data_IF_627745112848
#
_entry.id   IF_627745112848
#
_cell.length_a   1.000
_cell.length_b   1.000
_cell.length_c   1.000
_cell.angle_alpha   90.00
_cell.angle_beta   90.00
_cell.angle_gamma   90.00
#
_symmetry.space_group_name_H-M   'P 1'
#
loop_
_entity.id
_entity.type
_entity.pdbx_description
1 polymer ?
#
# COMPACT_ATOMS: atom_id res chain seq x y z
N UNK A 1 -32.99 -14.84 -39.31
CA UNK A 1 -31.02 -14.68 -39.03
C UNK A 1 -31.17 -13.31 -39.13
N UNK A 2 -30.63 -12.71 -37.67
CA UNK A 2 -29.91 -10.97 -37.79
C UNK A 2 -28.88 -11.05 -37.99
N UNK A 3 -27.99 -10.43 -38.64
CA UNK A 3 -26.63 -10.02 -39.03
C UNK A 3 -26.00 -9.60 -37.88
N UNK A 4 -24.60 -10.03 -37.72
CA UNK A 4 -23.66 -9.91 -37.10
C UNK A 4 -23.48 -8.36 -36.97
N UNK A 5 -23.10 -7.65 -35.29
CA UNK A 5 -22.70 -6.60 -35.00
C UNK A 5 -21.06 -6.72 -34.75
N UNK A 6 -20.57 -6.31 -35.66
CA UNK A 6 -19.11 -5.75 -35.65
C UNK A 6 -17.79 -6.27 -34.08
N UNK A 7 -17.43 -6.87 -34.81
CA UNK A 7 -16.35 -7.75 -33.87
C UNK A 7 -15.27 -6.51 -34.18
N UNK A 8 -15.35 -5.97 -32.96
CA UNK A 8 -14.25 -4.26 -32.38
C UNK A 8 -12.91 -4.76 -31.71
N UNK A 9 -11.95 -5.50 -33.05
CA UNK A 9 -10.51 -5.39 -32.44
C UNK A 9 -9.96 -4.18 -31.44
N UNK A 10 -10.27 -4.19 -30.76
CA UNK A 10 -9.73 -3.41 -29.44
C UNK A 10 -8.36 -3.68 -29.19
N UNK A 11 -7.35 -2.52 -28.72
CA UNK A 11 -5.70 -2.38 -28.71
C UNK A 11 -5.67 -2.06 -27.20
N UNK A 12 -3.92 -2.50 -26.48
CA UNK A 12 -3.31 -2.31 -25.56
C UNK A 12 -3.93 -0.78 -25.17
N UNK A 13 -4.03 -0.11 -25.55
CA UNK A 13 -4.31 1.72 -25.49
C UNK A 13 -5.66 2.10 -25.25
N UNK A 14 -6.70 1.24 -25.34
CA UNK A 14 -8.49 1.56 -25.08
C UNK A 14 -8.24 2.71 -23.42
N UNK A 15 -9.23 3.36 -24.09
CA UNK A 15 -9.59 3.67 -22.55
C UNK A 15 -11.30 4.10 -22.27
N UNK A 16 -11.98 4.18 -21.85
CA UNK A 16 -13.71 3.77 -20.90
C UNK A 16 -13.40 5.41 -20.19
N UNK A 17 -14.24 6.13 -20.65
CA UNK A 17 -14.66 7.44 -20.23
C UNK A 17 -16.49 7.39 -20.70
N UNK A 18 -16.59 7.65 -18.77
CA UNK A 18 -17.73 8.44 -17.89
C UNK A 18 -17.97 9.49 -17.89
N UNK A 19 -19.09 10.32 -17.63
CA UNK A 19 -19.23 11.16 -16.81
C UNK A 19 -17.94 11.80 -15.76
N UNK A 20 -17.80 10.89 -15.44
CA UNK A 20 -17.18 11.08 -13.61
C UNK A 20 -15.61 10.96 -13.93
N UNK A 21 -14.79 10.35 -15.09
CA UNK A 21 -13.43 10.25 -15.44
C UNK A 21 -13.05 8.71 -16.35
N UNK A 22 -11.83 8.95 -17.20
CA UNK A 22 -11.56 7.68 -17.88
C UNK A 22 -10.97 6.63 -17.11
N UNK A 23 -11.20 5.67 -17.24
CA UNK A 23 -10.23 4.37 -17.08
C UNK A 23 -9.87 3.41 -17.50
N UNK A 24 -8.19 3.47 -17.69
CA UNK A 24 -7.24 2.77 -18.34
C UNK A 24 -6.73 1.58 -17.96
N UNK A 25 -6.31 0.55 -18.35
CA UNK A 25 -5.29 -0.42 -18.17
C UNK A 25 -4.12 -0.39 -19.02
N UNK A 26 -3.03 -0.77 -18.16
CA UNK A 26 -1.24 -0.91 -18.62
C UNK A 26 -1.15 -2.02 -18.21
N UNK A 27 -0.79 -3.05 -19.44
CA UNK A 27 -0.56 -4.40 -19.31
C UNK A 27 1.40 -4.25 -19.48
N UNK A 28 1.73 -3.50 -17.98
CA UNK A 28 3.31 -3.41 -17.61
C UNK A 28 3.65 -4.17 -16.31
N UNK A 29 4.30 -4.82 -16.41
CA UNK A 29 4.98 -6.22 -15.18
C UNK A 29 5.40 -4.64 -14.47
N UNK A 30 4.86 -4.14 -13.03
CA UNK A 30 5.37 -3.23 -12.61
C UNK A 30 5.25 -3.77 -10.85
N UNK A 31 5.42 -3.30 -9.88
CA UNK A 31 5.65 -2.91 -8.63
C UNK A 31 4.42 -1.88 -8.47
N UNK A 32 3.58 -2.07 -6.84
CA UNK A 32 2.84 -1.57 -6.76
C UNK A 32 2.67 0.36 -6.86
N UNK A 33 4.32 0.91 -6.45
CA UNK A 33 4.98 2.27 -6.08
C UNK A 33 5.16 2.70 -7.74
N UNK A 34 5.59 1.89 -8.32
CA UNK A 34 5.66 1.85 -9.71
C UNK A 34 5.00 2.19 -10.72
N UNK A 35 3.48 1.72 -10.24
CA UNK A 35 2.49 1.68 -11.20
C UNK A 35 1.35 2.97 -10.62
N UNK A 36 1.66 3.41 -9.32
CA UNK A 36 1.10 4.72 -8.81
C UNK A 36 1.75 5.65 -9.57
N UNK A 37 2.97 5.69 -9.33
CA UNK A 37 3.54 6.97 -9.87
C UNK A 37 4.06 7.14 -11.92
N UNK A 38 3.66 6.08 -12.14
CA UNK A 38 3.38 5.91 -13.79
C UNK A 38 1.84 6.51 -13.94
N UNK A 39 0.70 6.56 -13.00
CA UNK A 39 -0.72 6.86 -13.07
C UNK A 39 -0.83 8.69 -13.18
N UNK A 40 0.44 8.89 -11.82
CA UNK A 40 0.82 10.25 -11.65
C UNK A 40 1.42 10.98 -13.01
N UNK A 41 2.19 10.55 -13.46
CA UNK A 41 3.00 11.18 -14.26
C UNK A 41 2.33 11.77 -15.30
N UNK A 42 1.03 11.10 -15.47
CA UNK A 42 -0.13 11.35 -16.88
C UNK A 42 -1.12 12.14 -15.83
N UNK A 43 -1.36 12.45 -14.69
CA UNK A 43 -2.23 13.35 -14.32
C UNK A 43 -3.41 12.00 -13.62
N UNK A 44 -3.58 10.86 -13.60
CA UNK A 44 -4.42 10.34 -13.23
C UNK A 44 -4.05 9.73 -11.84
N UNK A 45 -4.34 8.95 -11.50
CA UNK A 45 -4.47 7.63 -10.09
C UNK A 45 -5.07 6.33 -10.17
N UNK A 46 -3.88 5.74 -9.31
CA UNK A 46 -4.37 4.12 -9.29
C UNK A 46 -5.88 4.39 -9.07
N UNK A 47 -6.60 3.44 -10.08
CA UNK A 47 -8.28 3.62 -10.26
C UNK A 47 -8.89 3.48 -9.09
N UNK A 48 -9.95 3.70 -7.67
CA UNK A 48 -10.86 3.18 -7.15
C UNK A 48 -12.01 2.75 -7.92
N UNK A 49 -12.36 1.66 -7.27
CA UNK A 49 -13.56 1.13 -8.32
C UNK A 49 -14.48 1.61 -7.36
N UNK A 50 -15.30 2.30 -7.27
CA UNK A 50 -16.62 3.05 -6.62
C UNK A 50 -18.06 2.03 -6.37
N UNK A 51 -18.46 2.05 -7.92
CA UNK A 51 -19.90 1.66 -8.01
C UNK A 51 -19.70 0.42 -8.62
N UNK A 52 -20.52 -0.45 -8.17
CA UNK A 52 -21.13 -1.91 -9.40
C UNK A 52 -20.89 -1.67 -10.84
N UNK A 53 -21.55 -0.82 -11.14
CA UNK A 53 -21.46 0.10 -12.43
C UNK A 53 -20.00 0.44 -13.32
N UNK A 54 -19.66 0.70 -12.31
CA UNK A 54 -18.21 1.18 -12.80
C UNK A 54 -16.99 -0.34 -12.72
N UNK A 55 -17.27 -1.52 -11.89
CA UNK A 55 -17.04 -2.51 -11.65
C UNK A 55 -17.41 -3.36 -13.11
N UNK A 56 -18.57 -3.37 -13.55
CA UNK A 56 -18.83 -3.69 -14.99
C UNK A 56 -18.41 -3.05 -16.17
N UNK A 57 -18.10 -1.74 -16.13
CA UNK A 57 -17.27 -1.07 -17.12
C UNK A 57 -16.08 -1.57 -17.06
N UNK A 58 -15.17 -1.61 -15.59
CA UNK A 58 -13.75 -2.00 -16.07
C UNK A 58 -13.93 -3.49 -16.44
N UNK A 59 -14.55 -3.98 -16.25
CA UNK A 59 -14.82 -5.69 -16.35
C UNK A 59 -14.80 -5.92 -18.19
N UNK A 60 -15.48 -4.82 -19.08
CA UNK A 60 -15.88 -4.68 -20.19
C UNK A 60 -14.64 -4.66 -21.03
N UNK A 61 -13.63 -3.10 -20.50
CA UNK A 61 -12.55 -2.70 -20.88
C UNK A 61 -11.51 -4.34 -20.49
N UNK A 62 -11.40 -4.68 -19.84
CA UNK A 62 -10.38 -5.96 -19.51
C UNK A 62 -10.78 -7.36 -20.93
N UNK A 63 -12.23 -7.75 -20.98
CA UNK A 63 -13.19 -8.06 -21.57
C UNK A 63 -12.22 -7.82 -23.27
N UNK A 64 -12.08 -6.31 -23.60
CA UNK A 64 -12.00 -6.04 -25.06
C UNK A 64 -10.85 -5.52 -25.48
N UNK A 65 -9.69 -5.53 -24.60
CA UNK A 65 -8.51 -5.61 -24.69
C UNK A 65 -8.36 -6.87 -24.89
N UNK A 66 -7.49 -6.93 -26.50
CA UNK A 66 -7.42 -8.09 -27.07
C UNK A 66 -5.53 -8.53 -26.38
N UNK A 67 -6.45 -9.63 -25.54
CA UNK A 67 -5.37 -10.35 -24.40
C UNK A 67 -4.60 -10.94 -25.18
N UNK A 68 -4.04 -10.26 -26.53
CA UNK A 68 -2.67 -11.00 -27.15
C UNK A 68 -1.85 -11.91 -26.35
N UNK A 69 -1.88 -12.74 -26.62
CA UNK A 69 -0.79 -13.98 -26.34
C UNK A 69 -1.14 -14.99 -24.75
N UNK A 70 -2.52 -15.43 -24.69
CA UNK A 70 -2.12 -16.33 -23.88
C UNK A 70 -2.81 -16.72 -22.23
N UNK A 71 -3.16 -15.72 -22.13
CA UNK A 71 -3.69 -15.47 -20.87
C UNK A 71 -4.88 -15.40 -19.87
N UNK A 72 -5.90 -16.58 -19.85
CA UNK A 72 -6.97 -16.64 -19.46
C UNK A 72 -7.35 -15.24 -18.63
N UNK A 73 -6.06 -15.35 -16.98
CA UNK A 73 -6.48 -14.68 -15.91
C UNK A 73 -5.48 -13.55 -16.06
N UNK A 74 -5.99 -12.34 -15.52
CA UNK A 74 -5.23 -11.39 -15.51
C UNK A 74 -5.09 -10.29 -13.95
N UNK A 75 -4.25 -9.96 -13.17
CA UNK A 75 -4.30 -9.18 -12.19
C UNK A 75 -3.43 -7.66 -12.56
N UNK A 76 -4.46 -7.07 -12.22
CA UNK A 76 -4.07 -5.34 -12.21
C UNK A 76 -4.03 -4.81 -10.74
N UNK A 77 -3.21 -3.75 -10.66
CA UNK A 77 -3.10 -2.98 -9.12
C UNK A 77 -4.05 -1.65 -9.26
N UNK A 78 -4.95 -1.48 -8.37
CA UNK A 78 -5.96 -0.63 -8.01
C UNK A 78 -5.32 -0.36 -6.56
N UNK A 79 -6.02 1.49 -6.63
CA UNK A 79 -5.41 2.11 -5.56
C UNK A 79 -5.88 1.98 -4.09
N UNK A 80 -5.75 0.65 -3.51
CA UNK A 80 -6.00 0.08 -1.99
C UNK A 80 -4.49 -0.40 -1.66
N UNK A 81 -4.56 0.47 -0.68
CA UNK A 81 -3.07 -0.24 0.24
C UNK A 81 -3.68 0.03 1.57
N UNK A 82 -2.79 -0.94 2.82
CA UNK A 82 -2.98 -1.52 4.01
C UNK A 82 -1.46 -1.21 4.66
N UNK A 83 -1.24 -0.31 5.51
CA UNK A 83 -0.35 -0.17 6.14
C UNK A 83 -0.13 -1.27 7.35
N UNK A 84 0.94 -1.83 7.89
CA UNK A 84 1.32 -2.33 8.72
C UNK A 84 0.43 -1.94 10.42
N UNK A 85 0.17 -3.07 10.94
CA UNK A 85 -0.80 -2.68 12.25
C UNK A 85 -2.17 -2.52 11.97
N UNK A 86 -2.69 -1.67 11.11
CA UNK A 86 -4.13 -1.53 10.67
C UNK A 86 -5.17 -2.59 10.18
N UNK A 87 -4.62 -4.05 10.72
CA UNK A 87 -5.65 -4.95 10.22
C UNK A 87 -6.70 -4.85 11.51
N UNK A 88 -7.99 -4.98 10.70
CA UNK A 88 -9.04 -5.76 11.48
C UNK A 88 -10.52 -6.13 10.53
N UNK A 89 -10.54 -7.35 11.26
CA UNK A 89 -11.72 -8.15 10.37
C UNK A 89 -13.34 -7.49 10.46
N UNK A 90 -13.22 -6.19 11.55
CA UNK A 90 -14.14 -5.35 11.75
C UNK A 90 -14.48 -4.29 11.33
N UNK A 91 -13.66 -3.56 10.74
CA UNK A 91 -13.20 -2.28 9.87
C UNK A 91 -13.30 -1.87 8.28
N UNK A 92 -14.33 -1.17 8.00
CA UNK A 92 -14.90 -1.53 6.73
C UNK A 92 -13.01 -1.43 5.78
N UNK A 93 -13.44 -2.26 4.59
CA UNK A 93 -12.31 -3.13 3.56
C UNK A 93 -11.21 -3.35 4.43
N UNK A 94 -11.71 -4.10 5.60
CA UNK A 94 -10.32 -4.67 6.13
C UNK A 94 -9.31 -4.29 6.52
N UNK A 95 -9.37 -2.78 6.92
CA UNK A 95 -8.63 -2.10 6.99
C UNK A 95 -7.51 -1.27 5.87
N UNK A 96 -7.81 -1.48 4.44
CA UNK A 96 -7.49 -0.73 3.86
C UNK A 96 -7.41 0.50 3.78
N UNK A 97 -6.82 1.43 3.25
CA UNK A 97 -6.80 2.73 2.99
C UNK A 97 -6.91 2.76 0.98
N UNK A 98 -7.40 4.33 1.02
CA UNK A 98 -7.63 4.75 -0.83
C UNK A 98 -6.09 5.62 -0.42
N UNK A 99 -5.19 5.34 -1.91
CA UNK A 99 -4.38 6.30 -1.69
C UNK A 99 -4.52 7.22 -2.08
N UNK A 100 -5.55 7.81 -2.70
CA UNK A 100 -6.15 9.40 -3.28
C UNK A 100 -6.71 10.06 -1.69
N UNK A 101 -6.98 9.02 -0.68
CA UNK A 101 -8.11 9.65 0.13
C UNK A 101 -8.99 9.54 -0.17
N UNK A 102 -9.43 9.28 -0.91
CA UNK A 102 -10.59 8.69 -1.24
C UNK A 102 -11.96 7.80 -0.27
N UNK A 103 -12.50 8.06 0.78
CA UNK A 103 -12.94 7.14 1.75
C UNK A 103 -14.44 6.44 1.07
N UNK A 104 -14.87 6.27 -0.14
CA UNK A 104 -16.36 5.93 -0.28
C UNK A 104 -16.26 4.58 -1.16
N UNK A 105 -16.41 3.61 -1.36
CA UNK A 105 -16.93 3.05 -2.25
C UNK A 105 -17.73 1.87 -1.69
N UNK A 106 -19.33 1.87 -2.07
CA UNK A 106 -19.87 0.83 -1.94
C UNK A 106 -19.79 -0.92 -2.81
N UNK A 107 -18.64 -0.97 -3.33
CA UNK A 107 -18.40 -2.45 -4.20
C UNK A 107 -17.06 -2.92 -3.80
N UNK A 108 -17.38 -3.64 -3.52
CA UNK A 108 -15.98 -4.85 -2.82
C UNK A 108 -16.54 -6.26 -3.05
N UNK A 109 -15.25 -7.13 -4.13
CA UNK A 109 -15.63 -8.53 -3.91
C UNK A 109 -14.71 -9.14 -3.92
N UNK A 110 -13.70 -9.14 -2.56
CA UNK A 110 -12.71 -9.70 -1.82
C UNK A 110 -12.54 -11.23 -2.02
N UNK A 111 -11.79 -11.75 -2.54
CA UNK A 111 -11.53 -13.12 -2.78
C UNK A 111 -10.30 -13.66 -1.59
N UNK A 112 -10.70 -13.87 -0.34
CA UNK A 112 -9.41 -14.74 1.20
C UNK A 112 -9.75 -14.34 2.41
N UNK A 113 -9.70 -15.31 3.12
CA UNK A 113 -10.24 -15.30 4.57
C UNK A 113 -8.26 -14.50 5.15
N UNK A 114 -8.40 -13.74 6.37
CA UNK A 114 -7.34 -12.89 6.81
C UNK A 114 -6.25 -14.05 7.32
N UNK A 115 -5.21 -14.13 6.94
CA UNK A 115 -4.13 -15.31 8.11
C UNK A 115 -3.70 -14.19 8.96
N UNK A 116 -2.94 -14.67 10.05
CA UNK A 116 -2.70 -14.08 10.74
C UNK A 116 -1.54 -13.44 10.79
N UNK A 117 -0.66 -13.85 9.84
CA UNK A 117 0.89 -12.99 9.21
C UNK A 117 0.59 -12.07 8.29
N UNK A 118 -0.92 -11.95 7.91
CA UNK A 118 -0.78 -10.65 6.88
C UNK A 118 -1.20 -9.49 7.52
N UNK A 119 -0.55 -9.21 8.63
CA UNK A 119 -0.36 -7.61 9.47
C UNK A 119 0.54 -7.02 9.72
N UNK A 120 1.61 -7.94 9.23
CA UNK A 120 3.21 -7.75 9.91
C UNK A 120 3.76 -7.33 8.45
N UNK A 121 3.32 -7.01 7.47
CA UNK A 121 3.84 -6.01 6.37
C UNK A 121 2.47 -5.38 5.10
N UNK A 122 3.14 -3.94 4.70
CA UNK A 122 2.41 -3.78 4.01
C UNK A 122 1.85 -4.56 2.92
N UNK A 123 0.64 -4.60 2.70
CA UNK A 123 -0.29 -5.20 1.67
C UNK A 123 -1.15 -4.16 0.78
N UNK A 124 -1.20 -4.84 -0.84
CA UNK A 124 -2.06 -3.55 -1.80
C UNK A 124 -2.72 -4.74 -2.22
N UNK A 125 -3.47 -4.05 -2.90
CA UNK A 125 -4.82 -4.96 -3.75
C UNK A 125 -4.58 -4.81 -5.43
N UNK A 126 -4.87 -6.03 -5.82
CA UNK A 126 -5.05 -6.42 -7.31
C UNK A 126 -6.38 -6.84 -7.82
N UNK A 127 -6.80 -6.26 -8.97
CA UNK A 127 -7.91 -6.77 -9.60
C UNK A 127 -7.63 -8.23 -10.04
N UNK A 128 -7.90 -9.24 -9.86
CA UNK A 128 -8.07 -10.22 -10.80
C UNK A 128 -9.37 -10.22 -11.65
N UNK A 129 -9.00 -10.58 -13.00
CA UNK A 129 -9.75 -10.60 -14.03
C UNK A 129 -9.85 -12.20 -14.73
N UNK A 130 -10.94 -12.84 -15.13
CA UNK A 130 -10.82 -14.46 -15.82
C UNK A 130 -11.95 -14.15 -16.87
N UNK A 131 -11.23 -14.34 -18.53
CA UNK A 131 -11.99 -14.32 -19.20
C UNK A 131 -13.05 -15.15 -19.51
N UNK A 132 -12.48 -16.64 -18.77
CA UNK A 132 -13.36 -17.88 -19.01
C UNK A 132 -14.82 -18.02 -18.37
N UNK A 133 -14.96 -16.71 -17.04
CA UNK A 133 -16.20 -16.37 -16.25
C UNK A 133 -16.81 -15.48 -16.98
N UNK A 134 -18.39 -15.66 -17.23
CA UNK A 134 -19.37 -14.27 -17.96
C UNK A 134 -20.22 -13.74 -16.99
N UNK A 135 -20.18 -13.34 -15.72
CA UNK A 135 -21.09 -12.63 -14.76
C UNK A 135 -19.67 -12.54 -13.85
N UNK A 136 -19.99 -11.11 -13.68
CA UNK A 136 -19.01 -10.77 -12.45
C UNK A 136 -17.78 -11.06 -11.91
N UNK A 137 -16.66 -11.32 -12.63
CA UNK A 137 -15.57 -12.27 -12.97
C UNK A 137 -14.29 -10.92 -12.29
N UNK A 138 -14.68 -9.63 -11.87
CA UNK A 138 -13.29 -9.00 -11.08
C UNK A 138 -13.64 -9.48 -9.64
N UNK A 139 -12.11 -9.71 -9.05
CA UNK A 139 -12.38 -10.05 -7.91
C UNK A 139 -11.08 -9.12 -7.33
N UNK A 140 -11.45 -8.85 -6.18
CA UNK A 140 -9.78 -7.98 -5.53
C UNK A 140 -9.24 -9.10 -4.49
N UNK A 141 -8.06 -8.74 -4.83
CA UNK A 141 -6.84 -10.10 -3.74
C UNK A 141 -6.23 -9.47 -3.42
N UNK A 142 -5.60 -9.56 -2.29
CA UNK A 142 -4.28 -8.85 -1.82
C UNK A 142 -3.31 -9.00 -1.86
N UNK A 143 -1.97 -8.94 -1.70
CA UNK A 143 -0.47 -8.83 -1.53
C UNK A 143 0.40 -8.28 -1.12
N UNK A 144 2.03 -9.15 -1.18
CA UNK A 144 2.99 -7.70 -0.38
C UNK A 144 2.84 -6.77 -1.99
N UNK A 145 3.15 -5.60 -1.41
CA UNK A 145 2.86 -4.35 -2.58
C UNK A 145 4.24 -4.74 -3.33
N UNK A 146 5.45 -5.20 -3.03
CA UNK A 146 6.55 -5.06 -3.50
C UNK A 146 6.55 -6.50 -4.72
N UNK A 147 5.20 -7.18 -4.91
CA UNK A 147 5.35 -8.16 -5.75
C UNK A 147 4.97 -7.56 -7.20
N UNK A 148 5.33 -8.17 -8.48
CA UNK A 148 5.06 -7.96 -9.80
C UNK A 148 4.10 -8.25 -10.07
N UNK A 149 2.95 -7.44 -10.95
CA UNK A 149 1.69 -7.81 -11.44
C UNK A 149 1.47 -7.60 -13.25
N UNK A 150 0.56 -8.33 -13.96
CA UNK A 150 0.20 -8.02 -15.22
C UNK A 150 -0.12 -6.80 -15.57
N UNK A 151 -0.40 -5.64 -14.60
CA UNK A 151 -0.34 -4.38 -14.91
C UNK A 151 -1.00 -3.84 -14.00
N UNK A 152 -1.30 -2.33 -14.36
CA UNK A 152 -2.46 -1.71 -13.60
C UNK A 152 -3.62 -0.44 -14.26
N UNK A 153 -4.17 -0.54 -13.08
CA UNK A 153 -5.80 0.47 -13.59
C UNK A 153 -5.51 2.15 -13.18
N UNK A 154 -5.31 2.80 -14.35
CA UNK A 154 -5.41 4.38 -13.77
C UNK A 154 -7.21 4.70 -13.82
N UNK A 155 -7.35 5.57 -13.48
CA UNK A 155 -8.29 6.24 -13.39
C UNK A 155 -8.07 7.41 -13.32
N UNK A 156 -8.36 8.83 -14.47
CA UNK A 156 -8.58 10.38 -14.99
C UNK A 156 -9.32 10.77 -14.77
N UNK A 157 -9.31 11.41 -13.33
CA UNK A 157 -10.63 12.34 -12.87
C UNK A 157 -10.73 13.31 -13.77
N UNK A 158 -11.63 13.63 -14.94
CA UNK A 158 -11.63 14.89 -14.98
C UNK A 158 -13.39 15.37 -14.97
N UNK A 159 -13.67 16.51 -14.67
CA UNK A 159 -14.98 17.56 -14.00
C UNK A 159 -15.72 17.76 -16.06
N UNK A 160 -17.20 16.91 -16.41
CA UNK A 160 -17.24 17.94 -17.60
C UNK A 160 -16.67 16.91 -18.49
N UNK A 161 -17.44 16.21 -19.61
CA UNK A 161 -17.01 15.54 -20.87
C UNK A 161 -18.08 15.85 -22.15
N UNK A 162 -17.26 16.37 -23.10
CA UNK A 162 -17.73 16.98 -24.56
C UNK A 162 -18.21 15.30 -25.23
N UNK A 163 -18.94 15.56 -25.92
CA UNK A 163 -19.46 14.69 -26.91
C UNK A 163 -18.94 14.36 -27.91
N UNK A 164 -19.09 12.85 -28.50
CA UNK A 164 -17.79 12.82 -29.67
C UNK A 164 -18.54 13.15 -30.96
N UNK A 165 -17.48 13.12 -31.63
CA UNK A 165 -18.30 14.14 -33.36
C UNK A 165 -18.59 12.95 -34.09
N UNK A 166 -20.12 13.09 -34.16
CA UNK A 166 -20.41 12.65 -35.88
C UNK A 166 -20.13 12.84 -36.64
N UNK A 167 -19.18 12.54 -37.69
CA UNK A 167 -19.17 13.05 -39.17
C UNK A 167 -20.21 12.71 -40.08
N UNK A 168 -20.98 13.33 -40.78
CA UNK A 168 -21.98 13.65 -41.79
C UNK A 168 -21.32 12.76 -43.15
N UNK A 169 -20.52 11.85 -42.92
CA UNK A 169 -20.27 11.33 -44.13
C UNK A 169 -18.79 11.50 -44.53
N UNK A 170 -18.27 11.72 -43.55
CA UNK A 170 -16.11 12.02 -43.40
C UNK A 170 -15.63 10.95 -42.30
N UNK A 171 -15.55 9.76 -42.65
CA UNK A 171 -14.83 9.33 -41.67
C UNK A 171 -14.57 9.05 -40.17
N UNK A 172 -14.19 8.72 -39.38
CA UNK A 172 -14.22 8.89 -37.84
C UNK A 172 -13.12 9.87 -37.36
N UNK A 173 -13.82 10.62 -36.71
CA UNK A 173 -12.98 11.92 -35.80
C UNK A 173 -11.68 10.99 -35.00
N UNK A 174 -10.12 11.35 -34.82
CA UNK A 174 -9.22 10.74 -34.49
C UNK A 174 -8.98 11.75 -32.82
N UNK A 175 -9.15 11.28 -32.04
CA UNK A 175 -9.15 12.03 -30.57
C UNK A 175 -7.93 12.09 -30.12
N UNK A 176 -7.28 12.66 -29.55
CA UNK A 176 -6.16 12.96 -29.14
C UNK A 176 -6.16 13.11 -27.37
N UNK A 177 -5.98 13.14 -26.43
CA UNK A 177 -6.45 13.02 -25.38
C UNK A 177 -5.39 14.08 -24.45
N UNK A 178 -5.74 14.26 -22.70
CA UNK A 178 -4.51 14.96 -22.46
C UNK A 178 -3.48 13.90 -21.93
N UNK A 179 -3.94 12.61 -21.47
CA UNK A 179 -3.25 11.50 -21.00
C UNK A 179 -2.93 10.57 -22.52
N UNK A 180 -2.39 11.78 -23.16
CA UNK A 180 -1.62 10.96 -24.63
C UNK A 180 -2.15 9.96 -25.40
N UNK A 181 -3.88 9.26 -24.79
CA UNK A 181 -4.28 8.38 -25.96
C UNK A 181 -4.48 8.61 -27.24
N UNK A 182 -4.30 8.07 -28.09
CA UNK A 182 -4.72 8.20 -29.90
C UNK A 182 -6.16 6.94 -29.47
N UNK A 183 -7.40 7.85 -29.98
CA UNK A 183 -8.47 6.63 -30.30
C UNK A 183 -9.55 7.51 -31.15
N UNK A 184 -10.24 6.22 -31.86
CA UNK A 184 -11.81 7.07 -33.11
C UNK A 184 -12.88 6.57 -32.06
N UNK A 185 -12.69 5.59 -31.08
CA UNK A 185 -13.96 5.01 -30.17
C UNK A 185 -14.32 5.19 -29.41
N UNK A 186 -13.18 6.71 -28.85
CA UNK A 186 -14.40 6.90 -27.44
C UNK A 186 -15.51 7.37 -27.66
N UNK A 187 -16.15 7.63 -26.45
CA UNK A 187 -17.99 7.75 -26.60
C UNK A 187 -17.90 9.29 -25.31
N UNK A 188 -17.14 9.38 -25.03
CA UNK A 188 -17.29 10.71 -24.00
C UNK A 188 -15.51 11.32 -24.11
N UNK A 189 -15.08 12.32 -24.38
CA UNK A 189 -13.64 13.07 -24.40
C UNK A 189 -13.23 14.00 -23.33
N UNK A 190 -12.35 14.57 -22.47
CA UNK A 190 -12.48 14.92 -21.27
C UNK A 190 -11.88 16.41 -22.01
N UNK A 191 -11.89 17.40 -21.22
CA UNK A 191 -11.31 18.83 -21.54
C UNK A 191 -9.80 18.64 -21.92
N UNK A 192 -9.28 19.49 -22.91
CA UNK A 192 -8.10 18.97 -23.31
C UNK A 192 -7.89 18.26 -24.05
N UNK A 193 -8.69 17.54 -24.63
CA UNK A 193 -8.65 16.31 -25.86
C UNK A 193 -8.98 17.29 -27.20
N UNK A 194 -7.93 16.73 -28.28
CA UNK A 194 -8.32 17.83 -29.36
C UNK A 194 -8.92 15.73 -30.30
N UNK A 195 -10.11 16.69 -31.17
CA UNK A 195 -10.54 15.99 -32.18
C UNK A 195 -10.45 16.27 -33.72
N UNK A 196 -9.85 15.49 -34.37
CA UNK A 196 -9.75 15.48 -35.90
C UNK A 196 -10.24 15.16 -36.73
N UNK A 197 -10.76 15.78 -37.48
CA UNK A 197 -11.94 15.73 -38.10
C UNK A 197 -11.43 15.80 -40.10
N UNK A 198 -11.53 13.99 -40.80
CA UNK A 198 -11.30 14.68 -42.54
C UNK A 198 -12.44 15.41 -42.60
N UNK A 199 -12.24 16.18 -43.42
CA UNK A 199 -13.16 17.28 -44.15
C UNK A 199 -13.39 16.94 -45.70
N UNK A 200 -14.93 16.42 -46.15
CA UNK A 200 -15.13 16.04 -47.09
C UNK A 200 -15.15 16.67 -48.18
N UNK A 201 -14.49 17.23 -49.04
CA UNK A 201 -14.22 18.14 -50.07
C UNK A 201 -12.48 17.74 -50.81
N UNK A 202 -12.20 18.55 -51.90
CA UNK A 202 -10.94 18.32 -52.81
C UNK A 202 -10.39 18.88 -52.38
N UNK A 203 -9.98 18.97 -50.84
CA UNK A 203 -8.77 19.76 -50.84
C UNK A 203 -8.19 19.02 -48.68
N UNK A 204 -7.09 18.38 -48.91
CA UNK A 204 -6.61 18.02 -47.70
C UNK A 204 -6.84 18.85 -46.86
N UNK A 205 -7.96 19.13 -45.90
CA UNK A 205 -8.45 20.05 -45.24
C UNK A 205 -8.65 19.16 -43.83
N UNK A 206 -7.83 18.86 -42.83
CA UNK A 206 -8.45 18.29 -41.48
C UNK A 206 -8.66 19.96 -40.68
N UNK A 207 -9.68 19.53 -40.40
CA UNK A 207 -10.43 20.11 -39.12
C UNK A 207 -10.14 20.40 -37.47
N UNK A 208 -9.84 20.80 -36.69
CA UNK A 208 -9.07 19.88 -35.47
C UNK A 208 -10.31 21.11 -34.56
N UNK A 209 -10.92 21.02 -33.48
CA UNK A 209 -11.76 21.47 -32.40
C UNK A 209 -10.98 20.60 -30.92
N UNK A 210 -11.27 21.64 -29.99
CA UNK A 210 -10.64 21.64 -28.50
C UNK A 210 -11.86 21.26 -27.67
N UNK A 211 -11.84 19.95 -26.89
CA UNK A 211 -12.88 20.34 -26.09
C UNK A 211 -12.45 20.98 -24.64
N UNK A 212 -13.52 22.18 -24.40
CA UNK A 212 -12.86 23.39 -24.19
C UNK A 212 -13.91 23.35 -22.51
N UNK A 213 -13.59 23.45 -21.21
CA UNK A 213 -14.57 23.42 -20.06
C UNK A 213 -14.74 24.68 -19.77
N UNK A 214 -15.60 24.84 -19.77
CA UNK A 214 -16.18 26.68 -18.94
C UNK A 214 -16.68 27.06 -17.98
N UNK A 215 -16.85 28.11 -17.56
CA UNK A 215 -16.83 28.30 -16.18
C UNK A 215 -18.42 27.95 -15.36
N UNK A 216 -19.51 27.76 -16.58
CA UNK A 216 -20.54 26.75 -16.28
C UNK A 216 -20.22 25.38 -15.81
N UNK A 217 -19.06 24.68 -15.82
CA UNK A 217 -18.69 23.43 -15.68
C UNK A 217 -19.08 22.67 -16.32
N UNK A 218 -19.49 23.34 -17.65
CA UNK A 218 -19.99 21.88 -18.70
C UNK A 218 -18.77 22.14 -19.82
N UNK A 219 -18.78 21.54 -20.16
CA UNK A 219 -17.75 20.96 -21.37
C UNK A 219 -18.02 21.16 -23.04
N UNK A 220 -17.50 21.61 -23.53
CA UNK A 220 -18.01 21.78 -24.95
C UNK A 220 -17.12 22.35 -26.21
N UNK A 221 -16.95 22.13 -27.17
CA UNK A 221 -16.05 22.25 -28.48
C UNK A 221 -15.58 23.72 -28.56
N UNK A 222 -14.87 24.00 -28.91
CA UNK A 222 -14.28 25.33 -28.96
C UNK A 222 -14.99 26.09 -30.10
N UNK A 223 -15.36 25.55 -30.95
CA UNK A 223 -16.62 25.86 -31.97
C UNK A 223 -17.87 25.07 -31.93
N UNK A 224 -18.41 25.64 -32.87
CA UNK A 224 -19.87 25.18 -32.88
C UNK A 224 -19.78 25.01 -34.66
N UNK A 225 -20.79 23.64 -34.87
CA UNK A 225 -20.58 23.14 -36.24
C UNK A 225 -21.74 23.80 -37.03
N UNK A 226 -20.96 23.95 -38.52
CA UNK A 226 -20.28 23.26 -38.53
C UNK A 226 -18.97 23.39 -39.28
N UNK A 227 -18.11 22.15 -38.93
CA UNK A 227 -16.72 22.54 -38.41
C UNK A 227 -15.72 22.54 -39.67
N UNK A 228 -15.97 22.39 -40.85
CA UNK A 228 -15.73 22.51 -42.13
C UNK A 228 -15.77 23.33 -42.72
N UNK A 229 -16.67 24.74 -42.26
CA UNK A 229 -16.88 25.82 -43.41
C UNK A 229 -16.27 27.09 -42.99
N UNK A 230 -15.37 27.96 -43.15
CA UNK A 230 -15.09 28.57 -42.59
C UNK A 230 -13.77 30.17 -43.33
N UNK A 231 -14.36 31.16 -43.56
CA UNK A 231 -13.06 31.70 -44.40
C UNK A 231 -11.54 32.12 -43.52
N UNK A 232 -10.78 32.83 -43.57
CA UNK A 232 -9.38 32.95 -43.26
C UNK A 232 -9.24 34.42 -42.88
N UNK A 233 -9.47 35.00 -41.54
CA UNK A 233 -8.99 36.19 -41.15
C UNK A 233 -8.12 36.69 -40.37
N UNK A 234 -7.40 37.21 -40.93
CA UNK A 234 -6.09 38.16 -40.40
C UNK A 234 -6.61 39.07 -39.27
N UNK A 235 -6.56 38.41 -38.06
CA UNK A 235 -7.41 38.97 -36.89
C UNK A 235 -5.71 39.30 -35.92
N UNK A 236 -5.87 40.32 -35.35
CA UNK A 236 -4.68 40.94 -34.30
C UNK A 236 -4.98 39.82 -32.95
N UNK A 237 -4.63 38.68 -33.00
CA UNK A 237 -5.37 37.61 -32.04
C UNK A 237 -5.37 38.08 -30.60
N UNK A 238 -4.04 38.67 -30.25
CA UNK A 238 -4.35 39.33 -28.44
C UNK A 238 -5.51 40.21 -28.43
N UNK A 239 -6.03 41.19 -29.38
CA UNK A 239 -7.09 41.66 -29.08
C UNK A 239 -8.69 41.16 -29.06
N UNK A 240 -8.70 39.46 -29.22
CA UNK A 240 -9.93 38.65 -29.04
C UNK A 240 -9.39 37.64 -28.52
N UNK A 241 -10.08 38.44 -27.54
CA UNK A 241 -10.09 37.13 -25.96
C UNK A 241 -8.69 36.65 -25.68
N UNK A 242 -8.30 37.59 -25.53
CA UNK A 242 -6.46 37.53 -25.15
C UNK A 242 -5.45 36.45 -25.88
N UNK A 243 -6.05 36.18 -27.06
CA UNK A 243 -5.89 35.01 -28.20
C UNK A 243 -5.47 33.67 -27.55
N UNK A 244 -6.85 33.72 -26.50
CA UNK A 244 -6.74 33.06 -25.58
C UNK A 244 -5.99 32.43 -24.78
N UNK A 245 -5.05 33.10 -24.55
CA UNK A 245 -3.71 33.08 -23.56
C UNK A 245 -4.41 33.41 -22.09
N UNK A 246 -4.05 32.74 -21.24
CA UNK A 246 -4.76 32.81 -19.47
C UNK A 246 -4.11 34.30 -18.97
N UNK A 247 -2.48 34.35 -19.06
CA UNK A 247 -2.05 35.31 -18.53
C UNK A 247 -1.48 36.45 -19.31
N UNK A 248 -0.70 36.00 -20.52
CA UNK A 248 -0.15 37.31 -21.62
C UNK A 248 -0.32 36.75 -22.95
N UNK A 249 -0.43 37.61 -23.99
CA UNK A 249 -0.54 37.19 -24.92
C UNK A 249 0.85 37.93 -25.77
N UNK A 250 1.51 37.35 -26.41
CA UNK A 250 2.74 38.50 -26.98
C UNK A 250 2.30 38.53 -28.64
N UNK A 251 2.47 39.91 -29.36
CA UNK A 251 2.50 39.56 -30.78
C UNK A 251 3.68 39.20 -31.21
N UNK A 252 4.26 38.35 -32.13
CA UNK A 252 5.32 37.81 -32.93
C UNK A 252 5.04 38.34 -34.40
N UNK A 253 4.71 38.94 -34.78
CA UNK A 253 4.60 39.78 -36.58
C UNK A 253 3.28 39.04 -36.94
N UNK A 254 2.83 38.27 -37.92
CA UNK A 254 1.92 37.61 -38.03
C UNK A 254 1.02 36.36 -37.17
N UNK A 255 1.98 35.81 -36.34
CA UNK A 255 1.59 35.10 -35.10
C UNK A 255 1.77 35.95 -33.96
N UNK A 256 1.18 35.07 -32.86
CA UNK A 256 0.87 35.08 -31.65
C UNK A 256 1.73 34.27 -30.84
N UNK A 257 2.05 34.29 -29.84
CA UNK A 257 2.37 33.33 -28.30
C UNK A 257 2.01 33.89 -26.84
N UNK A 258 1.67 32.86 -26.07
CA UNK A 258 1.37 33.07 -24.77
C UNK A 258 2.81 32.92 -23.95
N UNK A 259 2.52 33.85 -22.79
CA UNK A 259 3.35 34.42 -21.82
C UNK A 259 2.48 34.10 -20.20
N UNK A 260 3.72 34.01 -19.35
CA UNK A 260 2.98 33.23 -18.12
C UNK A 260 3.81 34.23 -17.13
N UNK A 261 3.01 34.95 -16.01
CA UNK A 261 3.77 35.53 -15.03
C UNK A 261 4.73 34.81 -14.01
N UNK A 262 5.28 35.61 -13.96
CA UNK A 262 6.33 34.22 -12.61
C UNK A 262 6.00 33.49 -11.85
N UNK A 263 6.49 32.49 -11.42
CA UNK A 263 5.61 31.16 -10.91
C UNK A 263 5.03 30.41 -11.53
N UNK A 264 4.86 31.02 -12.81
CA UNK A 264 3.57 29.88 -13.64
C UNK A 264 4.73 29.46 -15.32
N UNK A 265 4.72 28.40 -15.96
CA UNK A 265 5.04 28.06 -16.91
C UNK A 265 3.76 27.99 -18.06
N UNK A 266 4.15 27.71 -18.89
CA UNK A 266 3.02 27.63 -20.31
C UNK A 266 2.72 25.81 -20.25
N UNK A 267 1.33 25.55 -20.22
CA UNK A 267 1.03 24.59 -20.16
C UNK A 267 1.00 23.93 -21.65
N UNK A 268 0.95 21.97 -21.89
CA UNK A 268 1.25 21.89 -23.15
C UNK A 268 0.08 22.37 -24.62
N UNK A 269 -0.92 23.02 -24.05
CA UNK A 269 -1.83 23.66 -24.90
C UNK A 269 -1.32 24.94 -25.21
N UNK A 270 -0.16 25.45 -24.58
CA UNK A 270 0.43 26.89 -25.24
C UNK A 270 -0.68 27.73 -24.77
N UNK A 271 -1.31 27.79 -24.12
CA UNK A 271 -2.08 28.95 -23.70
C UNK A 271 -2.53 28.90 -22.48
N UNK A 272 -2.54 27.95 -21.30
CA UNK A 272 -2.98 27.96 -19.89
C UNK A 272 -1.47 27.80 -19.60
N UNK A 273 -1.35 28.66 -18.37
CA UNK A 273 -0.24 28.83 -17.22
C UNK A 273 -0.79 27.86 -16.09
N UNK A 274 0.41 26.98 -15.99
CA UNK A 274 0.41 26.37 -14.88
C UNK A 274 1.10 26.45 -13.90
N UNK A 275 0.99 26.84 -12.57
CA UNK A 275 2.12 26.87 -11.69
C UNK A 275 3.47 26.17 -11.73
N UNK A 276 4.72 26.85 -11.52
CA UNK A 276 5.64 26.14 -12.05
C UNK A 276 6.00 25.13 -10.81
N UNK A 277 5.92 23.78 -11.37
CA UNK A 277 5.68 22.22 -10.62
C UNK A 277 7.91 22.41 -10.19
N UNK A 278 8.06 22.76 -9.12
CA UNK A 278 9.54 22.87 -8.36
C UNK A 278 9.50 21.35 -8.00
N UNK A 279 8.92 20.40 -7.81
CA UNK A 279 8.91 19.29 -7.55
C UNK A 279 8.73 18.36 -9.01
N UNK A 280 8.57 18.31 -9.94
CA UNK A 280 8.85 17.62 -10.93
C UNK A 280 10.24 16.84 -11.32
N UNK A 281 10.64 17.64 -10.81
CA UNK A 281 12.57 17.11 -11.46
C UNK A 281 12.89 17.67 -10.00
N UNK A 282 12.52 17.24 -8.55
CA UNK A 282 13.20 16.98 -7.65
C UNK A 282 13.98 16.14 -7.80
N UNK A 283 15.53 16.28 -6.98
CA UNK A 283 16.34 14.82 -6.17
C UNK A 283 15.55 14.30 -5.03
N UNK A 284 14.65 14.52 -4.75
CA UNK A 284 13.72 14.25 -3.19
C UNK A 284 13.93 12.52 -3.60
N UNK A 285 14.20 12.08 -2.60
CA UNK A 285 14.11 10.34 -2.32
C UNK A 285 12.29 9.84 -2.21
N UNK A 286 11.90 10.87 -1.47
CA UNK A 286 10.59 10.42 -0.92
C UNK A 286 9.76 11.29 -0.64
N UNK A 287 9.40 12.24 -0.44
CA UNK A 287 8.50 13.32 -0.32
C UNK A 287 8.82 14.81 -0.85
N UNK A 288 8.40 15.90 -1.61
CA UNK A 288 8.49 17.02 -2.17
C UNK A 288 7.74 17.88 -1.56
N UNK A 289 7.93 19.01 -1.00
CA UNK A 289 7.02 19.89 -0.57
C UNK A 289 7.54 21.05 -1.28
N UNK A 290 6.77 21.83 -2.46
CA UNK A 290 7.16 23.24 -2.69
C UNK A 290 7.24 24.77 -1.80
N UNK A 291 7.54 25.38 -1.67
CA UNK A 291 8.27 26.54 -1.04
C UNK A 291 8.09 27.30 -1.92
N UNK A 292 7.58 28.85 -1.39
CA UNK A 292 7.13 29.98 -2.55
C UNK A 292 8.12 30.28 -4.23
N UNK A 293 9.72 30.39 -3.71
CA UNK A 293 11.00 29.79 -5.06
C UNK A 293 11.43 28.71 -4.97
N UNK A 294 11.28 27.51 -4.07
CA UNK A 294 11.96 26.61 -4.32
C UNK A 294 11.45 25.11 -3.34
N UNK A 295 11.97 24.05 -3.38
CA UNK A 295 11.50 22.97 -2.78
C UNK A 295 12.11 22.71 -1.22
N UNK A 296 11.24 21.56 -0.68
CA UNK A 296 12.15 21.26 0.42
C UNK A 296 11.84 19.49 0.08
N UNK A 297 12.65 18.84 0.25
CA UNK A 297 12.34 17.22 0.46
C UNK A 297 12.01 17.17 1.97
N UNK A 298 10.82 16.07 2.13
CA UNK A 298 10.61 15.50 3.67
C UNK A 298 10.31 14.06 3.38
N UNK A 299 10.84 14.02 4.76
CA UNK A 299 10.61 12.05 4.97
C UNK A 299 9.48 11.72 6.10
N UNK A 300 9.62 10.02 5.53
CA UNK A 300 8.35 9.75 6.96
C UNK A 300 8.63 9.69 7.85
N UNK A 301 7.47 9.71 8.65
CA UNK A 301 8.00 9.84 10.25
C UNK A 301 8.68 8.42 10.87
N UNK A 302 9.58 8.53 11.56
CA UNK A 302 10.99 7.73 11.90
C UNK A 302 11.86 8.02 11.24
N UNK A 303 11.92 9.01 10.17
CA UNK A 303 13.26 9.44 9.30
C UNK A 303 13.27 10.84 9.35
N UNK A 304 14.68 11.51 9.33
CA UNK A 304 15.33 12.59 9.26
C UNK A 304 16.09 12.61 7.71
N UNK A 305 15.83 13.93 7.34
CA UNK A 305 16.61 14.32 6.44
C UNK A 305 17.92 13.94 6.51
N UNK A 306 18.47 13.17 5.65
CA UNK A 306 20.17 13.12 5.63
C UNK A 306 20.81 14.87 4.96
N UNK A 307 22.61 14.59 5.51
CA UNK A 307 22.94 16.18 5.07
C UNK A 307 22.78 16.72 3.67
N UNK A 308 22.94 15.53 3.01
CA UNK A 308 22.66 16.12 1.67
C UNK A 308 20.92 16.75 1.16
N UNK A 309 19.68 17.00 1.80
CA UNK A 309 19.16 17.51 1.82
C UNK A 309 18.00 16.68 1.04
N UNK A 310 18.15 15.29 0.31
CA UNK A 310 17.43 15.33 -0.76
C UNK A 310 17.38 13.57 0.10
N UNK A 311 18.31 13.08 0.32
CA UNK A 311 17.77 11.28 0.77
C UNK A 311 17.03 11.16 2.66
N UNK A 312 16.57 10.51 3.17
CA UNK A 312 16.48 10.20 4.60
C UNK A 312 17.05 9.00 5.16
N UNK A 313 17.39 9.15 6.34
CA UNK A 313 18.33 8.72 7.06
C UNK A 313 16.89 8.21 8.22
N UNK A 314 17.12 6.77 8.53
CA UNK A 314 16.81 6.32 9.62
C UNK A 314 16.96 7.03 11.22
N UNK A 315 16.11 7.17 12.01
CA UNK A 315 16.74 8.02 13.56
C UNK A 315 16.64 6.82 14.16
N UNK A 316 17.32 6.91 14.99
CA UNK A 316 17.65 5.48 15.72
C UNK A 316 17.03 6.18 17.08
N UNK A 317 15.85 6.08 17.65
CA UNK A 317 15.25 6.06 19.38
C UNK A 317 15.76 5.57 20.33
N UNK A 318 16.09 4.18 20.10
CA UNK A 318 17.13 3.77 20.86
C UNK A 318 18.47 4.42 21.82
N UNK A 319 19.19 5.33 21.08
CA UNK A 319 19.76 6.43 21.55
C UNK A 319 19.27 7.18 22.85
N UNK A 320 17.82 7.08 22.89
CA UNK A 320 17.00 7.77 24.04
C UNK A 320 16.47 7.22 24.94
N UNK A 321 17.02 5.88 24.76
CA UNK A 321 16.77 4.68 26.00
C UNK A 321 15.18 4.70 26.32
N UNK A 322 14.32 4.31 25.26
CA UNK A 322 12.92 4.18 25.60
C UNK A 322 12.22 3.10 26.21
N UNK A 323 12.78 2.12 25.84
CA UNK A 323 12.40 0.59 26.60
C UNK A 323 12.95 0.56 27.77
N UNK A 324 12.71 -0.61 28.32
CA UNK A 324 12.97 -0.81 30.25
C UNK A 324 14.22 -1.70 29.72
N UNK A 325 14.12 -2.57 28.76
CA UNK A 325 14.85 -3.77 29.10
C UNK A 325 15.72 -3.30 27.52
N UNK A 326 15.48 -3.92 26.51
CA UNK A 326 16.55 -3.91 25.28
C UNK A 326 15.71 -3.63 24.08
N UNK A 327 16.43 -2.60 23.60
CA UNK A 327 15.94 -1.58 22.21
C UNK A 327 16.67 -2.12 21.15
N UNK A 328 15.75 -2.07 20.32
CA UNK A 328 16.60 -3.05 18.97
C UNK A 328 15.89 -1.72 17.49
N UNK A 329 16.60 -0.85 16.94
CA UNK A 329 16.45 0.21 16.24
C UNK A 329 16.00 -0.82 14.93
N UNK A 330 15.10 -0.21 14.38
CA UNK A 330 14.94 -0.92 12.83
C UNK A 330 14.38 0.13 12.13
N UNK A 331 14.26 0.22 10.59
CA UNK A 331 13.68 1.01 9.69
C UNK A 331 12.76 1.90 9.98
N UNK A 332 12.76 2.97 10.24
CA UNK A 332 11.56 4.08 10.75
C UNK A 332 10.56 3.76 11.99
N UNK A 333 11.56 2.82 12.89
CA UNK A 333 10.72 2.59 14.09
C UNK A 333 11.59 1.69 15.15
N UNK A 334 10.91 1.67 16.12
CA UNK A 334 12.16 0.81 17.42
C UNK A 334 11.41 -0.48 18.00
N UNK A 335 11.84 -1.41 17.72
CA UNK A 335 11.48 -2.92 18.69
C UNK A 335 11.81 -2.71 20.72
N UNK A 336 10.96 -2.87 21.67
CA UNK A 336 11.67 -2.96 22.69
C UNK A 336 11.34 -4.97 22.52
N UNK A 337 12.32 -5.05 23.89
CA UNK A 337 12.27 -6.53 23.92
C UNK A 337 12.47 -6.69 25.17
N UNK A 338 12.38 -7.76 26.01
CA UNK A 338 12.50 -8.01 27.08
C UNK A 338 13.59 -9.14 27.42
N UNK A 339 14.37 -9.17 28.50
CA UNK A 339 15.54 -10.26 28.66
C UNK A 339 14.98 -11.04 28.84
N UNK A 340 15.74 -12.51 28.69
CA UNK A 340 14.99 -14.00 28.93
C UNK A 340 14.68 -13.92 30.23
N UNK A 341 13.38 -14.57 30.67
CA UNK A 341 12.73 -14.70 31.94
C UNK A 341 11.66 -13.82 32.03
N UNK A 342 11.59 -12.94 31.09
CA UNK A 342 10.63 -12.31 30.82
C UNK A 342 9.61 -12.25 29.52
N UNK A 343 8.49 -11.35 30.00
CA UNK A 343 7.37 -11.37 29.03
C UNK A 343 7.20 -10.04 28.86
N UNK A 344 6.59 -9.37 27.44
CA UNK A 344 6.39 -8.20 27.59
C UNK A 344 4.92 -8.61 27.80
N UNK A 345 3.90 -7.55 28.75
CA UNK A 345 3.06 -6.94 29.22
C UNK A 345 2.29 -6.37 27.54
N UNK A 346 1.03 -6.68 28.18
CA UNK A 346 -0.11 -5.56 27.10
C UNK A 346 -0.19 -3.87 27.20
N UNK A 347 0.49 -3.41 28.10
CA UNK A 347 1.28 -2.19 28.49
C UNK A 347 2.41 -2.00 27.89
N UNK A 348 3.31 -3.12 27.29
CA UNK A 348 4.45 -2.89 26.75
C UNK A 348 5.83 -2.99 27.91
N UNK A 349 5.60 -3.03 29.18
CA UNK A 349 6.14 -3.68 30.48
C UNK A 349 7.16 -4.77 30.40
N UNK A 350 8.00 -5.34 31.11
CA UNK A 350 8.67 -6.47 30.70
C UNK A 350 8.23 -6.96 32.68
N UNK A 351 7.36 -7.66 32.01
CA UNK A 351 7.10 -8.96 33.48
C UNK A 351 8.04 -9.98 33.56
N UNK A 352 7.85 -10.20 35.04
CA UNK A 352 9.22 -11.77 34.82
C UNK A 352 7.97 -12.84 35.00
N UNK A 353 8.45 -13.59 33.89
CA UNK A 353 7.83 -15.20 33.44
C UNK A 353 8.07 -16.24 34.69
N UNK A 354 6.71 -16.20 35.40
CA UNK A 354 6.37 -17.54 36.74
C UNK A 354 6.88 -19.03 36.01
N UNK A 355 7.96 -19.54 36.03
CA UNK A 355 8.10 -20.59 35.89
C UNK A 355 7.33 -21.73 36.73
N UNK A 356 7.36 -20.99 37.55
CA UNK A 356 6.49 -21.90 38.38
C UNK A 356 5.49 -22.29 38.33
N UNK A 357 4.52 -21.70 37.56
CA UNK A 357 3.75 -22.22 37.22
C UNK A 357 3.12 -23.57 35.80
N UNK A 358 4.56 -23.61 35.40
CA UNK A 358 4.42 -24.97 34.66
C UNK A 358 5.21 -26.32 35.80
N UNK A 359 5.35 -26.15 37.01
CA UNK A 359 5.92 -26.83 37.81
C UNK A 359 7.11 -27.80 37.59
N UNK A 360 7.90 -26.69 37.35
CA UNK A 360 9.44 -27.69 36.58
C UNK A 360 10.17 -28.10 37.77
N UNK A 361 9.78 -28.45 38.97
CA UNK A 361 10.75 -28.25 39.85
C UNK A 361 9.71 -29.81 40.63
N UNK A 362 10.73 -31.31 40.80
CA UNK A 362 10.32 -32.13 41.27
C UNK A 362 9.46 -32.07 42.99
N UNK A 363 10.18 -31.24 43.73
CA UNK A 363 9.61 -30.72 44.66
C UNK A 363 9.15 -29.14 45.30
N UNK A 364 9.20 -28.50 45.61
CA UNK A 364 9.29 -26.81 45.92
C UNK A 364 9.76 -26.06 44.74
N UNK A 365 8.72 -24.95 43.89
CA UNK A 365 9.61 -23.95 43.06
C UNK A 365 9.34 -22.64 43.63
N UNK A 366 10.30 -21.76 43.80
CA UNK A 366 10.42 -20.56 43.95
C UNK A 366 10.96 -19.52 43.03
N UNK A 367 9.98 -19.05 42.17
CA UNK A 367 9.87 -17.64 41.74
C UNK A 367 10.96 -16.79 41.71
N UNK A 368 11.90 -16.47 41.00
CA UNK A 368 12.68 -15.33 41.50
C UNK A 368 12.86 -14.41 40.12
N UNK A 369 13.16 -13.11 39.92
CA UNK A 369 13.35 -12.36 39.10
C UNK A 369 14.56 -12.95 37.90
N UNK A 370 13.79 -13.17 36.66
CA UNK A 370 14.66 -13.20 35.54
C UNK A 370 14.81 -15.18 35.27
N UNK A 371 14.42 -15.98 36.63
CA UNK A 371 14.28 -17.56 36.61
C UNK A 371 13.42 -18.45 37.76
N UNK A 372 14.04 -19.13 37.92
CA UNK A 372 13.32 -20.22 39.17
C UNK A 372 14.07 -20.80 40.06
N UNK A 373 14.26 -20.66 41.15
CA UNK A 373 14.81 -22.17 42.15
C UNK A 373 13.84 -23.35 42.76
N UNK A 374 14.44 -24.42 42.07
CA UNK A 374 14.08 -25.56 42.96
C UNK A 374 14.68 -25.39 44.80
N UNK A 375 13.91 -25.81 45.60
CA UNK A 375 13.38 -26.60 46.67
C UNK A 375 13.48 -27.97 47.26
N UNK A 376 14.24 -28.53 47.48
CA UNK A 376 14.09 -29.89 48.08
C UNK A 376 13.71 -29.86 49.23
N UNK A 377 12.76 -31.32 49.87
CA UNK A 377 12.26 -31.17 51.12
C UNK A 377 13.56 -31.67 51.93
N UNK A 378 13.28 -31.39 52.85
CA UNK A 378 14.50 -32.73 53.91
C UNK A 378 14.19 -33.42 54.09
N UNK A 379 15.70 -34.02 54.30
CA UNK A 379 16.08 -35.23 53.80
C UNK A 379 16.73 -35.56 52.47
N UNK A 380 15.99 -34.65 51.68
CA UNK A 380 16.85 -34.69 49.87
C UNK A 380 17.53 -33.69 49.52
N UNK A 381 18.40 -33.45 48.45
CA UNK A 381 19.20 -32.64 48.11
C UNK A 381 19.07 -32.85 46.76
N UNK A 382 19.41 -31.22 45.94
CA UNK A 382 19.28 -31.49 44.64
C UNK A 382 20.75 -32.09 44.01
N UNK A 383 20.39 -33.17 42.62
CA UNK A 383 21.38 -33.43 42.27
C UNK A 383 21.87 -32.51 40.96
N UNK A 384 23.30 -32.38 41.72
CA UNK A 384 24.30 -31.69 40.54
C UNK A 384 24.29 -31.61 39.08
N UNK A 385 23.88 -32.43 38.47
CA UNK A 385 23.84 -32.52 37.09
C UNK A 385 22.61 -31.73 36.48
N UNK A 386 21.23 -31.89 37.27
CA UNK A 386 19.58 -31.55 37.47
C UNK A 386 19.41 -30.56 38.11
N UNK A 387 19.65 -29.97 38.67
CA UNK A 387 18.80 -28.97 40.19
C UNK A 387 17.56 -29.49 40.25
N UNK A 388 16.43 -29.20 39.00
CA UNK A 388 15.27 -29.59 38.99
C UNK A 388 14.51 -30.89 39.97
N UNK A 389 15.87 -31.62 40.14
CA UNK A 389 15.67 -32.74 40.68
C UNK A 389 16.08 -33.01 42.10
N UNK A 390 15.18 -34.32 43.16
CA UNK A 390 15.79 -34.13 44.34
C UNK A 390 16.08 -35.69 44.67
N UNK A 391 17.73 -36.16 44.70
CA UNK A 391 17.84 -37.45 45.62
C UNK A 391 17.77 -37.54 47.06
N UNK A 392 17.46 -38.40 47.68
CA UNK A 392 17.81 -38.95 48.80
C UNK A 392 19.33 -38.61 49.52
N UNK A 393 19.14 -38.20 49.96
CA UNK A 393 20.69 -37.98 51.36
C UNK A 393 20.87 -38.69 52.02
N UNK A 394 21.59 -39.42 52.20
CA UNK A 394 21.81 -41.05 53.20
C UNK A 394 22.52 -40.35 54.01
N UNK A 395 21.55 -40.30 54.89
CA UNK A 395 22.60 -39.85 56.39
C UNK A 395 23.40 -40.49 57.15
N UNK A 396 23.36 -42.08 56.70
CA UNK A 396 23.75 -42.97 57.41
C UNK A 396 25.38 -42.78 56.86
N UNK A 397 25.71 -42.02 56.02
CA UNK A 397 27.09 -41.82 55.25
C UNK A 397 27.84 -40.85 55.68
N UNK A 398 27.39 -39.76 56.49
CA UNK A 398 27.48 -39.09 57.85
C UNK A 398 28.12 -39.44 58.62
N UNK A 399 29.51 -39.58 59.40
CA UNK A 399 29.75 -39.81 60.69
C UNK A 399 29.47 -39.35 61.45
N UNK A 400 28.91 -40.02 62.60
CA UNK A 400 27.74 -39.60 63.56
C UNK A 400 27.10 -39.72 63.92
N UNK A 401 26.34 -39.85 62.84
CA UNK A 401 24.65 -39.68 63.00
C UNK A 401 23.69 -40.98 63.79
N UNK A 402 24.12 -41.69 63.99
CA UNK A 402 23.80 -42.76 64.70
C UNK A 402 24.84 -43.28 65.42
N UNK A 403 24.34 -43.72 66.71
CA UNK A 403 25.81 -44.42 67.44
C UNK A 403 25.95 -45.76 67.35
N UNK A 404 25.01 -46.87 66.97
CA UNK A 404 25.24 -47.92 66.53
C UNK A 404 24.62 -48.88 64.80
N UNK A 405 23.65 -48.80 64.63
CA UNK A 405 23.08 -49.04 63.39
C UNK A 405 22.62 -48.13 62.79
N UNK A 406 22.81 -47.58 61.46
CA UNK A 406 21.71 -46.89 60.79
C UNK A 406 21.54 -47.23 59.48
N UNK A 407 19.91 -47.05 59.29
CA UNK A 407 19.21 -47.99 58.26
C UNK A 407 19.06 -46.15 57.64
N UNK A 408 19.17 -46.02 56.02
CA UNK A 408 18.71 -45.01 55.29
C UNK A 408 17.23 -45.42 54.89
N UNK A 409 16.47 -44.33 54.51
CA UNK A 409 15.06 -44.57 54.11
C UNK A 409 14.94 -43.22 52.97
N UNK A 410 13.98 -43.41 52.50
CA UNK A 410 13.76 -42.33 51.59
C UNK A 410 13.23 -41.15 52.37
N UNK A 411 14.00 -39.76 52.12
CA UNK A 411 13.40 -38.98 52.61
C UNK A 411 14.00 -38.56 54.64
N UNK A 412 14.64 -39.57 54.91
CA UNK A 412 14.63 -39.40 56.49
C UNK A 412 15.43 -41.38 56.73
N UNK A 413 16.28 -41.16 57.72
CA UNK A 413 16.93 -42.47 58.40
C UNK A 413 16.35 -42.71 59.70
N UNK A 414 16.92 -43.70 60.01
CA UNK A 414 16.57 -44.23 61.40
C UNK A 414 17.38 -45.37 62.24
N UNK A 415 17.85 -44.60 63.83
CA UNK A 415 18.83 -45.12 64.20
C UNK A 415 18.46 -46.55 65.44
N UNK A 416 19.17 -47.84 64.40
CA UNK A 416 18.66 -49.24 65.67
C UNK A 416 19.79 -49.15 66.85
N UNK A 417 19.52 -49.75 68.28
CA UNK A 417 20.64 -50.18 68.98
C UNK A 417 20.99 -51.83 68.99
N UNK A 418 22.52 -52.40 69.14
CA UNK A 418 22.72 -53.63 69.03
C UNK A 418 21.80 -54.71 70.22
N UNK A 419 21.58 -55.84 70.22
CA UNK A 419 21.21 -56.63 70.73
C UNK A 419 21.48 -56.50 72.63
N UNK A 420 21.03 -55.96 73.67
CA UNK A 420 21.00 -55.81 74.92
C UNK A 420 20.93 -53.90 75.04
N UNK A 421 21.07 -53.28 74.16
CA UNK A 421 20.66 -51.68 74.25
C UNK A 421 19.25 -51.17 73.59
N UNK A 422 18.66 -50.42 74.63
CA UNK A 422 17.65 -49.03 74.02
C UNK A 422 17.86 -48.04 73.43
N UNK A 423 17.07 -47.66 72.41
CA UNK A 423 17.24 -46.47 72.31
C UNK A 423 16.85 -45.15 72.62
N UNK A 424 17.64 -44.41 73.04
CA UNK A 424 17.37 -43.18 74.12
C UNK A 424 16.29 -42.22 72.61
N UNK A 425 15.60 -41.68 74.32
CA UNK A 425 14.42 -40.24 73.43
C UNK A 425 15.29 -39.46 72.33
N UNK A 426 16.53 -39.12 72.67
CA UNK A 426 17.36 -38.71 71.42
C UNK A 426 16.84 -39.00 69.82
N UNK A 427 16.93 -40.24 69.72
CA UNK A 427 16.58 -41.32 68.88
C UNK A 427 18.11 -41.75 67.89
N UNK A 428 19.22 -41.44 68.86
CA UNK A 428 20.47 -41.40 68.06
C UNK A 428 21.57 -41.85 68.90
N UNK A 429 20.77 -42.21 70.02
CA UNK A 429 22.10 -42.77 70.82
C UNK A 429 21.20 -44.42 71.61
N UNK A 430 22.05 -45.16 72.19
CA UNK A 430 21.89 -46.68 72.79
C UNK A 430 22.69 -46.47 74.01
N UNK A 431 22.15 -46.80 75.24
CA UNK A 431 21.98 -47.45 75.95
C UNK A 431 21.86 -48.88 76.63
#
# INVERSE_FOLDING_TARGET
>A
GPSSALDLDLRETDALCTDDGCFMVHFQRKTFLESWRSCKDNGGNLAIIKRKEDAGTIGRLFASADLRHSRTKVQAWIGLQRHPRQCSATLPLRGFSWTTGDQDTDYTNWQGEDSPGACLAPRCVVVEYDAQKRSDNLKWVDGPCVAHTDGYLCHYAYGGMCPTLRSEGAGKALYVTPFHLRSTLLTLVPPGTVATLPCPSDTERESSVLCTLRDDGLARWSRDQPFCSGPPVSRHWCQVDNGGCEHFCRAAGVNFYCECAEGYQLAGNGQNCEPLDVCKESPCKFECLPISDSYRCACPDGYMLAPDEHDCMDVDECLQSPCEHLCVNSPGSFECRCREGYLLDEDGACEDADECMANPCEHACENTAGSHVCHCELGFSPIPEDPSRCQDTDECRMAGTCQQICVNFEGSFQCYCEEGHRLLPDMYSCE
#
